data_IF_437879252797
#
_entry.id   IF_437879252797
#
_cell.length_a   1.000
_cell.length_b   1.000
_cell.length_c   1.000
_cell.angle_alpha   90.00
_cell.angle_beta   90.00
_cell.angle_gamma   90.00
#
_symmetry.space_group_name_H-M   'P 1'
#
loop_
_entity.id
_entity.type
_entity.pdbx_description
1 polymer ?
#
# COMPACT_ATOMS: atom_id res chain seq x y z
N UNK A 1 12.07 -4.00 -3.47
CA UNK A 1 10.39 -3.09 -3.15
C UNK A 1 10.58 -2.65 -4.42
N UNK A 2 9.42 -2.92 -5.54
CA UNK A 2 9.07 -2.25 -6.80
C UNK A 2 7.84 -1.20 -6.50
N UNK A 3 8.33 0.09 -6.76
CA UNK A 3 6.79 0.70 -6.70
C UNK A 3 6.21 1.00 -8.36
N UNK A 4 5.40 0.02 -8.34
CA UNK A 4 4.17 0.12 -9.49
C UNK A 4 3.12 1.08 -9.71
N UNK A 5 3.27 2.05 -8.80
CA UNK A 5 2.24 3.45 -9.08
C UNK A 5 2.63 3.75 -7.94
N UNK A 6 2.77 5.49 -7.87
CA UNK A 6 3.10 6.30 -7.03
C UNK A 6 2.69 7.64 -6.45
N UNK A 7 1.32 8.20 -7.77
CA UNK A 7 0.52 8.44 -7.11
C UNK A 7 -0.48 9.20 -5.92
N UNK A 8 -0.94 9.79 -6.00
CA UNK A 8 -1.63 10.02 -4.80
C UNK A 8 -3.47 9.84 -5.47
N UNK A 9 -4.31 10.11 -4.79
CA UNK A 9 -5.94 10.23 -5.14
C UNK A 9 -6.04 11.04 -6.57
N UNK A 10 -5.29 12.10 -6.85
CA UNK A 10 -5.61 12.63 -7.87
C UNK A 10 -5.59 11.74 -9.78
N UNK A 11 -6.28 11.48 -10.24
CA UNK A 11 -6.19 11.28 -11.46
C UNK A 11 -4.62 11.83 -12.29
N UNK A 12 -3.87 11.09 -12.94
CA UNK A 12 -2.71 11.60 -13.70
C UNK A 12 -2.41 11.23 -14.81
N UNK A 13 -1.63 11.94 -15.88
CA UNK A 13 -0.93 11.41 -17.15
C UNK A 13 0.36 11.08 -17.07
N UNK A 14 0.67 10.94 -15.25
CA UNK A 14 2.05 11.11 -15.17
C UNK A 14 2.26 10.34 -13.84
N UNK A 15 1.79 9.69 -13.51
CA UNK A 15 1.81 8.72 -12.40
C UNK A 15 0.78 7.60 -12.10
N UNK A 16 0.80 6.83 -11.36
CA UNK A 16 0.01 5.59 -11.84
C UNK A 16 -0.48 5.79 -10.11
N UNK A 17 -1.70 4.97 -10.07
CA UNK A 17 -2.06 5.15 -8.50
C UNK A 17 -1.13 4.01 -7.50
N UNK A 18 -1.47 4.33 -6.47
CA UNK A 18 -1.08 3.17 -5.38
C UNK A 18 -0.46 1.79 -5.58
N UNK A 19 0.12 1.22 -5.64
CA UNK A 19 0.61 0.09 -5.87
C UNK A 19 1.93 -0.37 -5.71
N UNK A 20 2.45 -1.61 -4.92
CA UNK A 20 4.05 -1.33 -3.97
C UNK A 20 3.98 -3.67 -4.33
N UNK A 21 4.85 -4.01 -4.90
CA UNK A 21 5.52 -5.36 -5.01
C UNK A 21 6.83 -5.02 -4.00
N UNK A 22 6.60 -5.91 -2.88
CA UNK A 22 7.73 -6.13 -2.30
C UNK A 22 7.82 -7.73 -2.56
N UNK A 23 9.34 -8.19 -2.21
CA UNK A 23 9.62 -9.34 -2.57
C UNK A 23 10.56 -9.62 -1.25
N UNK A 24 10.20 -10.49 -0.02
CA UNK A 24 10.81 -11.00 0.89
C UNK A 24 11.57 -12.62 0.35
N UNK A 25 12.43 -12.93 0.90
CA UNK A 25 13.07 -14.22 0.61
C UNK A 25 11.90 -15.07 1.35
N UNK A 26 11.27 -15.65 0.11
CA UNK A 26 10.18 -17.10 -0.11
C UNK A 26 9.32 -16.37 -0.07
N UNK A 27 8.64 -15.09 -0.06
CA UNK A 27 7.33 -14.48 0.32
C UNK A 27 7.38 -13.09 -1.12
N UNK A 28 6.10 -13.12 -1.87
CA UNK A 28 6.21 -11.43 -2.56
C UNK A 28 4.65 -11.67 -2.30
N UNK A 29 4.11 -9.65 -1.84
CA UNK A 29 3.44 -9.35 -1.34
C UNK A 29 3.01 -7.92 -2.58
N UNK A 30 1.98 -8.04 -2.97
CA UNK A 30 1.61 -6.74 -3.19
C UNK A 30 0.59 -6.17 -2.60
N UNK A 31 0.93 -4.64 -1.95
CA UNK A 31 0.78 -3.98 -1.87
C UNK A 31 -0.24 -2.76 -2.06
N UNK A 32 -1.52 -2.68 -1.60
CA UNK A 32 -2.53 -2.00 -2.81
C UNK A 32 -2.46 -2.18 -4.40
N UNK A 33 -3.42 -1.93 -4.92
CA UNK A 33 -4.25 -2.06 -6.67
C UNK A 33 -4.52 -0.91 -7.05
N UNK A 34 -3.89 0.14 -6.98
CA UNK A 34 -4.23 1.19 -8.13
C UNK A 34 -4.04 1.33 -9.37
N UNK A 35 -5.01 1.37 -10.06
CA UNK A 35 -4.61 1.76 -11.40
C UNK A 35 -3.45 2.45 -11.79
N UNK A 36 -2.64 1.45 -12.86
CA UNK A 36 -2.89 0.19 -14.09
C UNK A 36 -1.84 -0.56 -13.68
N UNK A 37 -2.37 -1.29 -12.12
CA UNK A 37 -1.22 -2.36 -11.54
C UNK A 37 -1.13 -3.30 -12.49
N UNK A 38 -2.60 -3.73 -12.93
CA UNK A 38 -2.08 -4.65 -13.89
C UNK A 38 -1.23 -4.73 -14.76
N UNK A 39 -1.29 -3.27 -15.32
CA UNK A 39 -0.42 -3.53 -16.84
C UNK A 39 1.19 -2.98 -15.76
N UNK A 40 1.38 -2.26 -15.14
CA UNK A 40 2.72 -1.85 -14.15
C UNK A 40 3.24 -3.52 -14.08
N UNK A 41 2.32 -4.08 -13.54
CA UNK A 41 2.95 -5.91 -13.15
C UNK A 41 3.37 -6.29 -14.80
N UNK A 42 2.97 -6.25 -15.57
CA UNK A 42 3.20 -7.00 -16.78
C UNK A 42 4.76 -6.56 -17.43
N UNK A 43 4.92 -4.80 -17.36
CA UNK A 43 6.01 -4.20 -18.08
C UNK A 43 7.40 -4.74 -16.67
N UNK A 44 6.86 -4.96 -15.86
CA UNK A 44 7.79 -5.59 -14.50
C UNK A 44 8.54 -6.84 -14.65
N UNK A 45 7.51 -7.60 -15.72
CA UNK A 45 7.33 -8.84 -16.43
C UNK A 45 7.39 -9.49 -15.45
N UNK A 46 6.48 -9.27 -14.11
CA UNK A 46 6.01 -10.20 -12.92
C UNK A 46 4.85 -11.02 -13.54
N UNK A 47 5.27 -12.32 -13.27
CA UNK A 47 3.96 -13.56 -13.43
C UNK A 47 2.82 -13.71 -12.40
N UNK A 48 1.35 -14.01 -13.20
CA UNK A 48 0.76 -14.05 -11.93
C UNK A 48 0.91 -14.99 -11.22
N UNK A 49 1.93 -16.30 -11.10
CA UNK A 49 2.14 -17.05 -9.92
C UNK A 49 3.52 -16.48 -9.32
N UNK A 50 4.04 -15.54 -9.32
CA UNK A 50 4.70 -14.86 -8.39
C UNK A 50 4.28 -14.41 -7.11
N UNK A 51 2.90 -13.79 -6.79
CA UNK A 51 2.35 -13.15 -5.65
C UNK A 51 1.91 -13.66 -5.13
N UNK A 52 2.20 -14.34 -3.94
CA UNK A 52 1.67 -14.62 -2.89
C UNK A 52 0.26 -14.56 -2.30
N UNK A 53 0.47 -12.77 -1.59
CA UNK A 53 -0.61 -12.20 -1.07
C UNK A 53 -1.02 -10.96 -1.87
N UNK A 54 -2.23 -10.52 -1.97
CA UNK A 54 -2.57 -9.20 -2.35
C UNK A 54 -3.20 -8.80 -0.80
N UNK A 55 -2.63 -7.36 -0.49
CA UNK A 55 -2.48 -6.71 1.04
C UNK A 55 -3.82 -4.94 0.42
N UNK A 56 -5.15 -4.93 0.50
CA UNK A 56 -5.68 -3.78 0.53
C UNK A 56 -5.52 -3.32 1.99
N UNK A 57 -4.98 -1.92 2.10
CA UNK A 57 -4.50 -1.03 3.19
C UNK A 57 -6.35 -0.61 3.28
N UNK A 58 -6.70 0.23 2.37
CA UNK A 58 -7.98 0.40 2.79
C UNK A 58 -9.13 0.73 1.57
N UNK A 59 -9.98 0.91 1.57
CA UNK A 59 -11.15 0.93 -0.11
C UNK A 59 -11.49 2.21 -0.61
N UNK A 60 -10.72 3.19 -0.77
CA UNK A 60 -10.66 4.02 -1.72
C UNK A 60 -9.97 3.46 -2.77
N UNK A 61 -10.77 4.35 -4.55
CA UNK A 61 -10.79 3.80 -5.50
C UNK A 61 -9.33 3.67 -6.35
N UNK A 62 -8.26 4.54 -5.67
CA UNK A 62 -6.52 5.12 -5.76
C UNK A 62 -5.69 3.34 -5.39
N UNK A 63 -6.14 2.77 -4.53
CA UNK A 63 -5.73 1.50 -3.78
C UNK A 63 -6.25 0.47 -4.27
N UNK A 64 -7.61 0.37 -4.50
CA UNK A 64 -8.70 -0.60 -4.98
C UNK A 64 -8.58 -0.78 -6.68
N UNK A 65 -8.94 0.40 -7.12
CA UNK A 65 -9.57 0.21 -8.47
C UNK A 65 -9.00 -0.71 -9.70
N UNK A 66 -8.11 -1.01 -9.93
CA UNK A 66 -7.34 -2.36 -10.67
C UNK A 66 -7.63 -3.24 -10.00
N UNK A 67 -7.79 -3.87 -8.77
CA UNK A 67 -8.24 -5.04 -8.06
C UNK A 67 -9.07 -6.12 -9.25
N UNK A 68 -9.73 -5.75 -9.71
CA UNK A 68 -10.92 -6.58 -10.18
C UNK A 68 -10.03 -6.68 -11.54
N UNK A 69 -9.08 -6.17 -12.20
CA UNK A 69 -8.74 -6.28 -13.43
C UNK A 69 -7.55 -7.44 -12.85
N UNK A 70 -6.80 -6.72 -12.45
CA UNK A 70 -5.80 -7.82 -11.92
C UNK A 70 -6.34 -9.07 -11.82
N UNK A 71 -7.29 -9.34 -10.78
CA UNK A 71 -8.45 -10.95 -10.77
C UNK A 71 -8.30 -11.18 -12.02
N UNK A 72 -9.20 -10.92 -13.05
CA UNK A 72 -9.45 -11.07 -14.07
C UNK A 72 -8.18 -11.75 -14.78
N UNK A 73 -7.34 -10.90 -14.95
CA UNK A 73 -5.72 -11.03 -15.41
C UNK A 73 -5.01 -12.56 -14.66
N UNK A 74 -5.51 -12.22 -14.10
CA UNK A 74 -5.08 -14.12 -13.14
C UNK A 74 -5.52 -14.95 -13.53
N UNK A 75 -7.02 -14.67 -13.71
CA UNK A 75 -7.70 -15.60 -14.59
C UNK A 75 -7.53 -16.25 -15.80
N UNK A 76 -7.47 -15.10 -16.84
CA UNK A 76 -7.07 -15.08 -18.13
C UNK A 76 -5.41 -15.92 -18.27
N UNK A 77 -4.68 -15.64 -17.45
CA UNK A 77 -3.24 -15.85 -17.87
C UNK A 77 -3.25 -17.12 -17.13
N UNK A 78 -4.16 -17.87 -16.76
CA UNK A 78 -4.02 -19.34 -15.75
C UNK A 78 -3.28 -19.31 -14.82
N UNK A 79 -3.27 -18.49 -13.71
CA UNK A 79 -2.67 -18.28 -12.11
C UNK A 79 -2.70 -19.94 -12.01
N UNK A 80 -2.38 -20.35 -11.46
CA UNK A 80 -2.03 -21.77 -11.08
C UNK A 80 -2.55 -21.53 -8.65
N UNK A 81 -1.10 -20.94 -9.02
CA UNK A 81 -0.72 -20.60 -7.28
C UNK A 81 -2.49 -20.03 -6.58
N UNK A 82 -2.57 -20.51 -4.97
CA UNK A 82 -3.62 -19.77 -4.68
C UNK A 82 -3.27 -18.66 -4.62
N UNK A 83 -4.14 -17.51 -4.22
CA UNK A 83 -3.77 -16.41 -3.82
C UNK A 83 -5.25 -15.81 -2.59
N UNK A 84 -4.66 -15.34 -1.80
CA UNK A 84 -5.03 -14.47 -0.38
C UNK A 84 -5.37 -13.37 -0.32
N UNK A 85 -6.31 -12.92 -0.11
CA UNK A 85 -6.31 -11.28 -0.42
C UNK A 85 -7.01 -10.96 1.00
N UNK A 86 -6.16 -9.53 2.00
CA UNK A 86 -6.46 -9.31 3.18
C UNK A 86 -6.69 -8.16 3.16
N UNK A 87 -7.61 -7.49 3.48
CA UNK A 87 -8.83 -6.22 3.16
C UNK A 87 -9.23 -5.54 4.60
N UNK A 88 -9.79 -4.50 4.49
CA UNK A 88 -10.12 -4.16 6.14
C UNK A 88 -11.98 -4.57 5.54
N UNK A 89 -12.25 -5.27 7.34
CA UNK A 89 -13.61 -6.24 7.03
C UNK A 89 -14.73 -5.81 6.11
N UNK A 90 -14.91 -4.43 6.43
CA UNK A 90 -16.10 -3.35 5.77
C UNK A 90 -16.46 -3.82 4.09
N UNK A 91 -14.80 -4.46 3.47
CA UNK A 91 -14.79 -4.27 2.28
C UNK A 91 -15.17 -5.42 1.48
N UNK A 92 -15.15 -6.86 2.44
CA UNK A 92 -15.05 -8.23 2.51
C UNK A 92 -16.29 -8.58 1.37
N UNK A 93 -17.53 -8.13 1.78
CA UNK A 93 -18.88 -8.20 0.99
C UNK A 93 -19.53 -7.65 -0.08
N UNK A 94 -18.62 -5.85 -0.16
CA UNK A 94 -18.72 -5.69 -1.20
C UNK A 94 -17.87 -5.83 -2.49
N UNK A 95 -16.24 -6.30 -1.71
CA UNK A 95 -15.57 -6.83 -3.07
C UNK A 95 -16.00 -7.88 -3.53
N UNK A 96 -16.67 -8.78 -2.91
CA UNK A 96 -17.13 -9.77 -3.41
C UNK A 96 -17.99 -9.83 -4.33
N UNK A 97 -19.02 -9.17 -4.06
CA UNK A 97 -20.25 -8.63 -4.91
C UNK A 97 -19.81 -7.94 -6.62
N UNK A 98 -18.52 -7.37 -6.32
CA UNK A 98 -18.51 -6.39 -7.63
C UNK A 98 -17.21 -7.46 -8.39
N UNK A 99 -16.83 -8.34 -7.93
CA UNK A 99 -16.16 -9.50 -8.91
C UNK A 99 -17.87 -10.58 -9.21
N UNK A 100 -18.45 -10.49 -8.71
CA UNK A 100 -19.59 -11.16 -8.93
C UNK A 100 -20.50 -10.48 -9.88
N UNK A 101 -20.49 -9.55 -9.68
CA UNK A 101 -20.87 -8.36 -10.80
C UNK A 101 -20.09 -8.68 -12.34
N UNK A 102 -18.82 -8.42 -12.18
CA UNK A 102 -18.13 -8.35 -12.98
C UNK A 102 -18.08 -10.03 -13.86
N UNK A 103 -18.65 -10.98 -13.43
CA UNK A 103 -18.68 -12.21 -13.81
C UNK A 103 -17.22 -13.08 -13.55
N UNK A 104 -16.26 -12.59 -12.76
CA UNK A 104 -15.40 -12.94 -12.03
C UNK A 104 -16.10 -14.21 -11.44
N UNK A 105 -16.64 -15.12 -11.18
CA UNK A 105 -17.00 -16.16 -10.43
C UNK A 105 -15.59 -17.26 -10.18
N UNK A 106 -15.79 -17.70 -8.60
CA UNK A 106 -14.95 -18.55 -7.96
C UNK A 106 -15.13 -19.89 -8.56
N UNK A 107 -15.79 -20.27 -9.38
CA UNK A 107 -16.05 -21.72 -10.10
C UNK A 107 -15.25 -21.28 -11.62
N UNK A 108 -14.89 -20.20 -12.29
CA UNK A 108 -14.11 -19.44 -13.13
C UNK A 108 -12.69 -19.60 -13.05
N UNK A 109 -12.13 -19.09 -11.85
CA UNK A 109 -10.90 -19.37 -11.27
C UNK A 109 -9.99 -20.74 -11.31
N UNK A 110 -9.10 -20.67 -11.99
CA UNK A 110 -8.26 -22.46 -11.75
C UNK A 110 -7.34 -22.29 -10.79
N UNK A 111 -7.71 -21.12 -10.08
CA UNK A 111 -6.82 -21.51 -8.68
C UNK A 111 -7.96 -20.71 -7.23
N UNK A 112 -7.47 -20.93 -6.10
CA UNK A 112 -7.90 -20.97 -5.13
C UNK A 112 -7.53 -19.28 -4.84
N UNK A 113 -9.36 -18.75 -4.29
CA UNK A 113 -9.24 -17.41 -4.07
C UNK A 113 -9.61 -17.40 -2.85
N UNK A 114 -8.60 -16.83 -1.91
CA UNK A 114 -9.56 -16.24 -0.57
C UNK A 114 -9.15 -15.42 0.03
N UNK A 115 -9.79 -14.64 0.86
CA UNK A 115 -10.62 -13.61 1.69
C UNK A 115 -10.49 -13.44 2.72
N UNK A 116 -9.21 -12.78 3.60
CA UNK A 116 -8.72 -12.92 5.11
C UNK A 116 -9.28 -11.00 5.94
N UNK A 117 -9.50 -10.61 6.75
CA UNK A 117 -9.95 -9.34 6.67
C UNK A 117 -8.81 -8.86 7.71
N UNK A 118 -8.11 -7.76 8.23
CA UNK A 118 -6.98 -7.26 9.01
C UNK A 118 -8.06 -7.02 9.87
N UNK A 119 -7.19 -7.05 11.14
CA UNK A 119 -7.14 -6.89 12.69
C UNK A 119 -6.50 -5.90 13.29
N UNK A 120 -6.82 -4.86 13.32
CA UNK A 120 -5.30 -3.54 13.96
C UNK A 120 -4.37 -4.42 15.22
N UNK A 121 -3.28 -4.41 14.76
CA UNK A 121 -2.61 -5.41 15.82
C UNK A 121 -2.43 -6.83 15.70
N UNK A 122 -3.39 -7.20 15.03
CA UNK A 122 -3.14 -8.83 15.02
C UNK A 122 -2.26 -9.20 13.53
N UNK A 123 -1.27 -9.79 14.04
CA UNK A 123 0.02 -10.20 13.03
C UNK A 123 -0.54 -11.51 12.07
N UNK A 124 -0.08 -11.33 10.94
CA UNK A 124 -0.15 -12.62 9.59
C UNK A 124 1.13 -12.81 9.55
N UNK A 125 1.39 -14.26 9.53
CA UNK A 125 2.58 -14.99 9.20
C UNK A 125 1.91 -15.77 7.57
N UNK A 126 3.19 -15.65 7.15
CA UNK A 126 3.61 -16.48 5.89
C UNK A 126 4.51 -16.86 5.27
N UNK A 127 4.83 -17.85 4.75
CA UNK A 127 6.55 -18.04 4.17
C UNK A 127 8.15 -16.73 4.83
N UNK A 128 7.75 -16.75 6.14
CA UNK A 128 8.81 -16.30 7.13
C UNK A 128 8.57 -15.08 6.97
N UNK A 129 7.36 -14.43 6.61
CA UNK A 129 7.13 -12.71 6.30
C UNK A 129 6.26 -13.01 7.89
N UNK A 130 5.99 -12.03 8.77
CA UNK A 130 5.42 -11.35 9.85
C UNK A 130 4.92 -9.97 9.45
N UNK A 131 3.41 -10.06 8.78
CA UNK A 131 2.84 -8.51 8.39
C UNK A 131 2.05 -7.88 9.94
N UNK A 132 1.87 -6.97 10.50
CA UNK A 132 1.31 -6.75 11.56
C UNK A 132 0.43 -5.19 11.07
N UNK A 133 -0.84 -5.01 10.91
CA UNK A 133 -2.03 -4.18 10.17
C UNK A 133 -1.66 -2.97 11.21
N UNK A 134 -1.73 -1.91 11.06
CA UNK A 134 -1.81 -0.94 12.26
C UNK A 134 -2.77 0.08 11.76
N UNK A 135 -4.13 0.12 12.48
CA UNK A 135 -4.88 1.07 12.02
C UNK A 135 -4.27 2.37 11.92
N UNK A 136 -4.95 3.28 11.08
CA UNK A 136 -4.82 4.70 10.72
C UNK A 136 -6.22 5.96 10.82
N UNK A 137 -5.32 6.60 10.87
CA UNK A 137 -6.93 7.60 11.39
C UNK A 137 -6.96 8.74 10.15
N UNK A 138 -6.58 7.93 8.97
CA UNK A 138 -7.05 8.71 7.50
C UNK A 138 -8.16 8.59 7.02
N UNK A 139 -9.27 7.51 7.73
CA UNK A 139 -10.71 8.02 7.33
C UNK A 139 -11.76 8.57 8.39
N UNK A 140 -10.84 9.22 9.43
CA UNK A 140 -11.88 9.94 10.20
C UNK A 140 -12.32 10.82 10.28
N UNK A 141 -12.37 11.64 9.62
CA UNK A 141 -12.94 12.72 8.84
C UNK A 141 -14.17 12.47 8.05
N UNK A 142 -13.92 11.59 7.38
CA UNK A 142 -14.79 10.58 6.25
C UNK A 142 -16.08 10.10 7.34
N UNK A 143 -15.48 9.38 8.73
CA UNK A 143 -16.39 8.47 9.73
C UNK A 143 -17.49 9.16 10.62
N UNK A 144 -16.77 10.71 10.94
CA UNK A 144 -16.77 11.36 11.54
C UNK A 144 -18.75 12.56 11.17
N UNK A 145 -18.50 12.46 9.62
CA UNK A 145 -19.09 13.29 8.64
C UNK A 145 -20.30 12.10 8.55
N UNK A 146 -20.35 11.05 7.74
CA UNK A 146 -21.00 10.23 7.22
C UNK A 146 -21.66 8.76 8.15
N UNK A 147 -20.67 8.48 8.95
CA UNK A 147 -21.10 7.24 10.31
C UNK A 147 -22.83 7.68 10.06
N UNK A 148 -23.32 8.54 10.60
CA UNK A 148 -24.62 8.50 10.69
C UNK A 148 -25.75 8.15 9.92
N UNK A 149 -25.36 8.46 8.50
CA UNK A 149 -25.77 7.63 7.37
C UNK A 149 -25.54 6.86 7.07
N UNK A 150 -24.59 5.98 7.17
CA UNK A 150 -23.69 5.06 6.68
C UNK A 150 -23.60 4.11 7.95
N UNK A 151 -24.26 3.34 8.68
CA UNK A 151 -23.74 3.06 10.19
C UNK A 151 -23.03 1.73 10.30
N UNK A 152 -23.27 1.05 8.96
CA UNK A 152 -22.44 -0.48 8.86
C UNK A 152 -20.98 0.10 7.88
N UNK A 153 -20.79 1.16 8.19
CA UNK A 153 -18.90 1.23 7.73
C UNK A 153 -18.63 1.77 9.02
N UNK A 154 -17.26 1.13 8.84
CA UNK A 154 -16.13 1.02 9.63
C UNK A 154 -15.49 2.24 9.67
N UNK A 155 -15.03 2.85 7.89
CA UNK A 155 -14.03 3.20 7.85
C UNK A 155 -12.56 2.70 8.58
N UNK A 156 -12.14 1.85 7.90
CA UNK A 156 -10.95 1.43 8.53
C UNK A 156 -9.92 1.52 7.22
N UNK A 157 -8.75 1.96 7.52
CA UNK A 157 -7.73 2.33 7.02
C UNK A 157 -6.40 1.47 7.86
N UNK A 158 -5.35 1.42 7.21
CA UNK A 158 -4.47 0.33 7.64
C UNK A 158 -3.06 0.73 7.63
N UNK A 159 -2.11 0.88 8.18
CA UNK A 159 -0.62 0.67 7.83
C UNK A 159 -0.14 -0.12 7.91
N UNK A 160 1.19 -0.65 7.83
CA UNK A 160 1.90 -2.01 8.29
C UNK A 160 3.09 -2.23 8.28
N UNK A 161 3.58 -2.98 9.32
CA UNK A 161 5.00 -3.14 9.44
C UNK A 161 5.04 -5.03 9.14
N UNK A 162 6.71 -5.18 8.41
CA UNK A 162 6.53 -6.26 7.58
C UNK A 162 8.07 -6.68 8.14
N UNK A 163 7.94 -7.55 8.44
CA UNK A 163 8.63 -8.42 9.63
C UNK A 163 9.84 -9.53 8.60
N UNK A 164 11.18 -9.74 8.22
CA UNK A 164 11.37 -11.06 8.48
C UNK A 164 12.93 -11.29 9.25
N UNK A 165 13.78 -12.37 9.16
CA UNK A 165 14.73 -12.52 9.87
C UNK A 165 15.71 -11.49 9.76
N UNK A 166 16.11 -10.26 9.83
CA UNK A 166 17.04 -9.37 9.61
C UNK A 166 16.21 -8.64 9.32
N UNK A 167 14.95 -7.95 8.59
CA UNK A 167 14.70 -6.71 7.35
C UNK A 167 13.33 -6.52 8.69
N UNK A 168 13.10 -5.24 8.77
CA UNK A 168 11.75 -5.12 9.56
C UNK A 168 11.87 -3.54 7.98
N UNK A 169 10.12 -3.29 7.68
CA UNK A 169 9.85 -2.87 6.78
C UNK A 169 8.97 -1.61 7.13
N UNK A 170 8.35 -0.36 7.36
CA UNK A 170 7.09 0.32 7.79
C UNK A 170 7.09 0.49 6.12
N UNK A 171 5.01 0.53 6.30
CA UNK A 171 4.52 0.95 4.77
C UNK A 171 3.34 1.85 5.35
N UNK A 172 3.60 3.00 5.52
CA UNK A 172 2.60 3.90 6.02
C UNK A 172 0.41 4.09 5.49
N UNK A 173 1.23 3.44 4.14
CA UNK A 173 -0.50 3.42 3.17
C UNK A 173 -0.74 5.48 3.66
N UNK A 174 -2.00 5.47 4.02
CA UNK A 174 -2.40 6.75 3.96
C UNK A 174 -2.87 7.14 5.38
N UNK A 175 -2.45 8.22 5.53
CA UNK A 175 -2.36 8.63 7.08
C UNK A 175 -3.26 9.57 7.27
N UNK A 176 -4.01 9.67 8.03
CA UNK A 176 -4.85 11.17 8.76
C UNK A 176 -4.23 12.11 9.54
N UNK A 177 -2.49 11.66 10.51
CA UNK A 177 -1.94 12.18 10.98
C UNK A 177 -0.66 11.41 11.22
N UNK A 178 0.15 12.28 11.59
CA UNK A 178 1.67 12.44 12.21
C UNK A 178 1.96 11.19 12.75
N UNK A 179 0.99 11.06 14.18
CA UNK A 179 1.13 10.02 14.89
C UNK A 179 0.94 8.78 14.47
N UNK A 180 -0.18 8.50 13.54
CA UNK A 180 -0.17 6.97 12.89
C UNK A 180 1.04 6.55 12.76
N UNK A 181 2.75 7.25 12.23
CA UNK A 181 3.34 6.62 12.34
C UNK A 181 4.15 6.21 13.16
N UNK A 182 3.98 6.96 14.61
CA UNK A 182 4.83 6.20 16.04
C UNK A 182 4.71 4.94 16.19
N UNK A 183 3.43 3.97 15.54
CA UNK A 183 3.40 2.42 15.99
C UNK A 183 4.12 1.87 15.32
N UNK A 184 4.55 2.51 13.78
CA UNK A 184 5.51 2.13 12.65
C UNK A 184 7.18 2.31 13.21
N UNK A 185 7.10 3.35 14.21
CA UNK A 185 8.79 3.69 14.46
C UNK A 185 8.92 3.69 15.72
N UNK A 186 7.93 2.89 16.74
CA UNK A 186 8.21 2.24 17.88
C UNK A 186 9.67 1.04 18.14
N UNK A 187 10.08 0.84 16.57
CA UNK A 187 11.19 0.26 16.48
C UNK A 187 12.32 0.60 15.26
N UNK A 188 13.83 0.07 15.46
CA UNK A 188 13.98 0.46 14.02
C UNK A 188 13.36 0.04 13.06
N UNK A 189 13.57 0.88 11.85
CA UNK A 189 13.39 0.05 10.18
C UNK A 189 14.67 0.14 9.35
N UNK A 190 14.73 -1.06 8.60
CA UNK A 190 15.74 -0.41 7.47
C UNK A 190 15.11 0.32 6.53
N UNK A 191 13.43 0.15 6.35
CA UNK A 191 12.93 1.24 5.26
C UNK A 191 11.71 1.23 5.48
N UNK A 192 11.17 2.67 5.43
CA UNK A 192 10.03 3.27 5.68
C UNK A 192 9.44 3.90 4.05
N UNK A 193 8.32 3.08 3.89
CA UNK A 193 7.91 3.39 2.43
C UNK A 193 6.72 4.78 3.33
N UNK A 194 6.47 5.86 3.19
CA UNK A 194 5.98 6.83 3.84
C UNK A 194 5.21 7.95 2.43
N UNK A 195 4.00 7.93 2.87
CA UNK A 195 3.20 9.09 1.87
C UNK A 195 3.23 10.70 1.78
N UNK A 196 2.95 11.23 1.19
CA UNK A 196 3.05 12.64 1.43
C UNK A 196 2.26 13.56 0.73
N UNK A 197 0.29 12.80 0.87
CA UNK A 197 -0.32 13.21 0.63
C UNK A 197 -1.45 14.55 1.21
N UNK A 198 -1.54 13.67 2.58
CA UNK A 198 -2.07 14.22 3.65
C UNK A 198 -1.82 14.61 4.48
N UNK A 199 -0.33 14.81 4.91
CA UNK A 199 0.13 15.62 5.99
C UNK A 199 1.07 16.67 5.31
N UNK A 200 1.54 17.96 6.00
CA UNK A 200 2.55 18.59 5.50
C UNK A 200 3.88 18.36 5.89
N UNK A 201 4.63 18.42 4.39
CA UNK A 201 5.93 17.97 3.89
C UNK A 201 6.40 18.33 5.25
N UNK A 202 6.99 19.40 5.65
CA UNK A 202 7.55 20.06 6.32
C UNK A 202 7.65 19.74 7.86
N UNK A 203 6.09 19.27 8.12
CA UNK A 203 5.94 18.74 9.69
C UNK A 203 6.55 17.04 9.77
N UNK A 204 6.12 16.05 8.39
CA UNK A 204 6.67 15.48 8.69
C UNK A 204 7.88 14.67 8.37
N UNK A 205 8.55 15.84 7.60
CA UNK A 205 10.36 15.37 7.65
C UNK A 205 10.83 15.69 8.76
N UNK A 206 9.95 16.62 9.67
CA UNK A 206 10.95 16.66 10.74
C UNK A 206 10.40 15.81 11.98
N UNK A 207 9.72 15.21 11.79
CA UNK A 207 8.68 14.02 12.89
C UNK A 207 9.64 12.66 12.70
N UNK A 208 10.54 12.81 11.33
CA UNK A 208 11.28 11.43 10.95
C UNK A 208 12.61 11.65 11.16
N UNK A 209 12.91 13.64 11.01
CA UNK A 209 14.16 13.31 11.50
C UNK A 209 14.73 12.68 12.31
N UNK A 210 16.26 11.94 12.54
CA UNK A 210 16.87 11.44 13.74
C UNK A 210 15.91 10.02 14.34
N UNK A 211 15.33 9.70 13.07
CA UNK A 211 14.47 8.52 13.88
C UNK A 211 15.36 7.13 13.21
N UNK A 212 15.61 6.03 13.93
CA UNK A 212 16.33 4.85 13.50
C UNK A 212 15.68 4.20 12.27
N UNK A 213 15.29 4.97 11.09
CA UNK A 213 15.15 4.39 10.11
C UNK A 213 16.31 4.40 9.15
N UNK A 214 16.37 3.44 8.57
CA UNK A 214 18.09 3.36 7.25
C UNK A 214 17.63 3.97 6.00
N UNK A 215 16.56 3.92 5.48
CA UNK A 215 16.46 4.92 4.62
C UNK A 215 14.65 4.71 4.19
N UNK A 216 14.26 6.16 3.95
CA UNK A 216 12.82 6.29 3.46
C UNK A 216 12.36 6.72 2.24
N UNK A 217 11.19 6.22 1.67
CA UNK A 217 10.91 5.99 0.64
C UNK A 217 9.64 6.64 0.36
N UNK A 218 9.39 7.73 -0.26
CA UNK A 218 8.56 8.63 -0.66
C UNK A 218 7.48 8.35 -1.52
N UNK A 219 6.50 8.39 -0.91
CA UNK A 219 5.54 7.99 -2.44
C UNK A 219 4.24 9.35 -2.04
N UNK A 220 3.38 7.87 -3.15
CA UNK A 220 1.65 8.93 -2.91
C UNK A 220 2.24 10.73 -2.59
N UNK A 221 2.75 11.19 -3.58
CA UNK A 221 3.31 12.18 -3.22
C UNK A 221 2.42 13.21 -4.30
N UNK A 222 1.28 14.35 -3.87
CA UNK A 222 0.63 14.98 -3.91
C UNK A 222 1.10 15.86 -5.61
N UNK A 223 0.42 16.26 -6.43
CA UNK A 223 0.28 16.96 -7.59
C UNK A 223 1.40 17.94 -7.57
N UNK A 224 0.89 19.06 -6.52
CA UNK A 224 1.59 20.30 -6.26
C UNK A 224 3.08 20.49 -6.14
N UNK A 225 3.51 19.30 -5.51
CA UNK A 225 4.52 18.75 -4.74
C UNK A 225 5.56 17.64 -6.28
N UNK A 226 5.45 17.58 -6.61
CA UNK A 226 5.93 16.92 -7.87
C UNK A 226 6.28 17.93 -9.13
N UNK A 227 5.02 18.94 -9.16
CA UNK A 227 5.41 20.25 -10.03
C UNK A 227 6.55 20.93 -9.68
N UNK A 228 6.65 21.20 -8.42
CA UNK A 228 7.76 22.12 -7.53
C UNK A 228 8.92 20.97 -7.33
N UNK A 229 9.08 19.94 -7.73
CA UNK A 229 10.23 19.00 -7.62
C UNK A 229 11.50 19.61 -6.73
N UNK A 230 12.09 20.61 -7.39
CA UNK A 230 13.03 21.15 -6.88
C UNK A 230 13.09 21.26 -5.09
N UNK A 231 12.39 22.76 -4.99
CA UNK A 231 12.05 22.99 -4.10
C UNK A 231 11.65 22.48 -2.87
N UNK A 232 10.87 21.16 -3.10
CA UNK A 232 10.28 19.88 -2.39
C UNK A 232 11.55 19.25 -2.16
N UNK A 233 12.35 19.03 -3.46
CA UNK A 233 13.37 17.93 -2.69
C UNK A 233 14.63 18.29 -1.59
N UNK A 234 14.76 20.08 -2.09
CA UNK A 234 15.66 20.92 -0.62
C UNK A 234 15.14 20.89 0.35
N UNK A 235 13.80 21.36 0.63
CA UNK A 235 13.21 21.26 1.77
C UNK A 235 12.90 19.97 2.08
N UNK A 236 13.23 18.90 1.75
CA UNK A 236 13.55 17.41 2.39
C UNK A 236 14.88 17.30 2.97
N UNK A 237 16.05 17.62 2.22
CA UNK A 237 17.43 17.67 2.03
C UNK A 237 17.83 18.29 4.01
N UNK A 238 16.72 19.65 3.65
CA UNK A 238 17.10 20.60 4.75
C UNK A 238 16.47 19.85 6.29
N UNK A 239 15.32 19.19 6.42
CA UNK A 239 14.66 18.61 7.40
C UNK A 239 15.37 17.42 7.80
N UNK A 240 15.17 16.82 6.71
CA UNK A 240 15.62 15.05 7.58
C UNK A 240 17.29 15.29 7.90
N UNK A 241 18.25 16.18 7.24
CA UNK A 241 19.89 15.89 7.43
C UNK A 241 20.22 14.79 6.81
N UNK A 242 20.74 13.80 7.60
CA UNK A 242 21.77 12.84 6.82
C UNK A 242 20.69 11.81 7.25
N UNK A 243 19.13 11.71 7.36
CA UNK A 243 18.76 10.48 7.16
C UNK A 243 18.64 10.05 5.17
N UNK A 244 18.74 9.28 4.79
CA UNK A 244 18.74 8.45 3.41
C UNK A 244 17.27 8.53 3.08
N UNK A 245 16.96 8.94 1.77
CA UNK A 245 15.68 9.03 1.35
C UNK A 245 15.41 9.16 -0.41
N UNK A 246 14.69 9.17 -0.33
CA UNK A 246 13.89 9.29 -1.68
C UNK A 246 12.99 9.28 -2.20
N UNK A 247 12.41 9.91 -3.63
CA UNK A 247 11.39 10.22 -3.91
C UNK A 247 10.91 9.32 -5.21
N UNK A 248 9.73 8.25 -5.15
CA UNK A 248 10.00 7.25 -5.82
C UNK A 248 8.94 7.51 -6.57
N UNK A 249 9.78 6.79 -7.99
CA UNK A 249 8.83 7.06 -9.32
C UNK A 249 8.55 5.73 -10.12
N UNK A 250 7.03 5.61 -10.68
CA UNK A 250 6.63 4.49 -11.22
C UNK A 250 7.58 3.70 -11.78
N UNK A 251 7.94 2.71 -11.67
CA UNK A 251 8.61 1.19 -11.66
C UNK A 251 10.00 1.11 -11.30
N UNK A 252 9.84 2.17 -10.22
CA UNK A 252 11.34 1.97 -9.77
C UNK A 252 11.79 1.15 -8.67
N UNK A 253 12.62 0.19 -8.34
CA UNK A 253 13.10 -1.02 -7.92
C UNK A 253 14.23 -0.34 -6.86
N UNK A 254 13.86 -0.67 -5.69
CA UNK A 254 14.46 -0.35 -4.31
C UNK A 254 14.83 -1.45 -3.61
N UNK A 255 16.34 -2.07 -3.18
CA UNK A 255 16.70 -2.96 -2.53
C UNK A 255 15.76 -2.75 -1.25
N UNK A 256 15.68 -3.99 -0.54
CA UNK A 256 15.58 -4.23 0.65
C UNK A 256 16.39 -4.65 1.64
#
# INVERSE_FOLDING_TARGET
LTCLGTGDGHPSGERFHSAFLYEFDGAMVLLDCGEPVTKSLMQAGISPDAIDRVFLSHLHSDHLGGFFLLIQSFWLRQRKKPLTVHLPEEGLEPVQQLLRAAYLFNELMPFDLKFETWRGGTAVEFNGLTTTPVNTTHLEGLREHFQPKHPDQAFEAFSFTMETEGTRVGHSADIGHLNDLDPLLAQPLDLLLCELAHVEPADLFEHLAGRPIGQVVFTHVSQRHWHDEPSFRQLATEKLGELPHIFATDGEEISL
#
